data_IF_363169035188
#
_entry.id   IF_363169035188
#
_cell.length_a   1.000
_cell.length_b   1.000
_cell.length_c   1.000
_cell.angle_alpha   90.00
_cell.angle_beta   90.00
_cell.angle_gamma   90.00
#
_symmetry.space_group_name_H-M   'P 1'
#
loop_
_entity.id
_entity.type
_entity.pdbx_description
1 polymer ?
#
# COMPACT_ATOMS: atom_id res chain seq x y z
N UNK A 1 -19.37 -1.14 -17.03
CA UNK A 1 -18.02 -0.86 -16.21
C UNK A 1 -17.33 0.03 -16.56
N UNK A 2 -17.73 1.49 -16.71
CA UNK A 2 -16.58 2.93 -16.77
C UNK A 2 -15.23 2.96 -15.67
N UNK A 3 -14.36 2.14 -15.71
CA UNK A 3 -13.28 2.20 -14.78
C UNK A 3 -12.25 3.76 -15.28
N UNK A 4 -12.31 4.71 -14.17
CA UNK A 4 -11.30 5.54 -14.53
C UNK A 4 -10.04 5.72 -13.08
N UNK A 5 -8.76 6.10 -13.69
CA UNK A 5 -7.80 6.12 -12.69
C UNK A 5 -7.38 7.28 -12.41
N UNK A 6 -7.70 7.83 -11.74
CA UNK A 6 -7.65 9.45 -11.29
C UNK A 6 -6.49 9.54 -10.49
N UNK A 7 -5.48 9.92 -10.51
CA UNK A 7 -3.76 10.43 -9.61
C UNK A 7 -4.26 11.95 -8.89
N UNK A 8 -4.09 12.03 -7.63
CA UNK A 8 -3.83 13.11 -6.66
C UNK A 8 -2.62 13.14 -5.63
N UNK A 9 -1.84 14.44 -5.85
CA UNK A 9 -1.12 14.86 -5.40
C UNK A 9 -1.29 15.19 -3.69
N UNK A 10 -0.68 15.15 -2.78
CA UNK A 10 -0.44 15.85 -1.30
C UNK A 10 -2.31 16.17 -1.16
N UNK A 11 -2.23 17.99 -0.89
CA UNK A 11 -3.78 18.06 -0.86
C UNK A 11 -5.04 18.31 -1.81
N UNK A 12 -4.64 17.48 -2.57
CA UNK A 12 -5.96 17.54 -3.76
C UNK A 12 -6.47 16.47 -3.44
N UNK A 13 -5.94 15.79 -2.70
CA UNK A 13 -6.77 14.00 -2.39
C UNK A 13 -7.72 14.84 -1.05
N UNK A 14 -7.72 15.78 -0.78
CA UNK A 14 -8.65 16.32 0.65
C UNK A 14 -9.86 15.50 0.92
N UNK A 15 -10.84 16.05 -0.85
CA UNK A 15 -12.24 15.70 -1.08
C UNK A 15 -12.50 14.07 -1.23
N UNK A 16 -11.52 13.51 -0.79
CA UNK A 16 -11.63 11.71 -1.01
C UNK A 16 -11.44 11.05 0.15
N UNK A 17 -10.84 12.15 1.22
CA UNK A 17 -10.12 10.99 2.57
C UNK A 17 -11.02 9.83 2.81
N UNK A 18 -12.64 10.85 3.28
CA UNK A 18 -13.75 10.04 3.90
C UNK A 18 -13.76 8.42 2.86
N UNK A 19 -13.61 8.80 1.32
CA UNK A 19 -14.04 7.68 0.89
C UNK A 19 -13.23 6.38 0.81
N UNK A 20 -11.73 7.22 0.41
CA UNK A 20 -11.00 6.85 1.11
C UNK A 20 -10.47 5.47 2.30
N UNK A 21 -10.92 6.15 3.10
CA UNK A 21 -11.06 5.94 4.68
C UNK A 21 -12.01 4.60 4.90
N UNK A 22 -13.21 4.85 4.43
CA UNK A 22 -14.20 4.32 4.16
C UNK A 22 -13.71 2.59 2.86
N UNK A 23 -13.37 3.09 2.26
CA UNK A 23 -12.70 1.83 1.21
C UNK A 23 -11.45 0.93 1.83
N UNK A 24 -10.42 1.42 2.52
CA UNK A 24 -9.32 0.93 3.35
C UNK A 24 -9.93 0.01 4.57
N UNK A 25 -10.70 0.70 5.56
CA UNK A 25 -11.92 -0.71 6.51
C UNK A 25 -12.30 -1.35 5.76
N UNK A 26 -13.19 -0.96 4.93
CA UNK A 26 -13.72 -2.28 3.85
C UNK A 26 -12.88 -3.57 3.17
N UNK A 27 -11.61 -2.92 2.74
CA UNK A 27 -10.72 -3.57 1.96
C UNK A 27 -10.08 -4.57 3.01
N UNK A 28 -9.16 -3.94 4.13
CA UNK A 28 -8.86 -4.44 5.05
C UNK A 28 -9.34 -5.04 5.89
N UNK A 29 -10.82 -5.20 6.65
CA UNK A 29 -11.44 -6.20 7.41
C UNK A 29 -11.15 -7.77 6.65
N UNK A 30 -10.88 -8.04 5.51
CA UNK A 30 -11.06 -8.73 4.82
C UNK A 30 -9.60 -9.36 5.28
N UNK A 31 -9.76 -11.20 5.29
CA UNK A 31 -7.98 -11.63 5.38
C UNK A 31 -7.21 -11.30 4.19
N UNK A 32 -5.90 -10.96 4.55
CA UNK A 32 -5.04 -11.32 5.55
C UNK A 32 -4.90 -10.11 6.39
N UNK A 33 -5.65 -8.89 6.26
CA UNK A 33 -5.37 -8.06 7.40
C UNK A 33 -5.83 -8.09 8.64
N UNK A 34 -7.44 -8.35 8.47
CA UNK A 34 -8.62 -9.11 9.47
C UNK A 34 -8.85 -7.53 10.15
N UNK A 35 -8.42 -6.64 9.45
CA UNK A 35 -8.24 -4.86 9.89
C UNK A 35 -9.96 -4.54 11.04
N UNK A 36 -10.01 -4.17 12.83
CA UNK A 36 -11.36 -3.64 13.02
C UNK A 36 -11.15 -1.99 13.30
N UNK A 37 -11.14 -1.14 11.95
CA UNK A 37 -10.52 0.22 11.58
C UNK A 37 -12.19 0.87 12.23
N UNK A 38 -11.45 2.53 12.15
CA UNK A 38 -12.25 3.58 12.34
C UNK A 38 -11.99 4.71 11.38
N UNK A 39 -13.42 5.19 11.26
CA UNK A 39 -13.46 6.28 9.87
C UNK A 39 -12.07 7.67 10.97
N UNK A 40 -12.85 7.60 11.76
CA UNK A 40 -11.73 8.46 12.45
C UNK A 40 -9.84 8.55 12.86
N UNK A 41 -9.64 7.22 12.94
CA UNK A 41 -8.50 6.61 13.05
C UNK A 41 -7.77 7.12 11.44
N UNK A 42 -8.62 6.38 10.64
CA UNK A 42 -8.39 6.68 8.73
C UNK A 42 -8.26 7.87 8.49
N UNK A 43 -9.09 9.09 8.55
CA UNK A 43 -8.76 10.33 8.74
C UNK A 43 -7.48 10.97 9.33
N UNK A 44 -7.18 10.29 10.49
CA UNK A 44 -5.26 11.00 10.69
C UNK A 44 -4.72 10.13 10.21
N UNK A 45 -4.52 8.65 10.25
CA UNK A 45 -3.67 7.76 8.97
C UNK A 45 -3.07 9.11 7.95
N UNK A 46 -4.62 9.31 6.61
CA UNK A 46 -4.60 9.35 5.85
C UNK A 46 -3.95 11.23 5.53
N UNK A 47 -3.39 11.74 6.98
CA UNK A 47 -2.92 13.16 6.84
C UNK A 47 -1.57 12.86 6.16
N UNK A 48 -0.79 11.91 6.36
CA UNK A 48 0.48 11.68 5.79
C UNK A 48 0.51 12.39 4.75
N UNK A 49 -0.35 11.22 3.38
CA UNK A 49 -0.34 11.40 1.92
C UNK A 49 -0.77 13.23 1.90
N UNK A 50 -1.48 13.44 2.55
CA UNK A 50 -1.76 15.09 2.46
C UNK A 50 -1.15 15.79 2.86
N UNK A 51 0.20 15.98 3.32
CA UNK A 51 1.09 17.14 3.89
C UNK A 51 2.35 16.41 3.27
N UNK A 52 2.49 15.14 2.00
CA UNK A 52 3.60 15.26 1.16
C UNK A 52 3.16 15.69 -0.18
N UNK A 53 3.83 16.56 -0.23
CA UNK A 53 3.51 17.26 -1.93
C UNK A 53 4.18 16.09 -2.54
N UNK A 54 4.90 15.64 -2.53
CA UNK A 54 5.49 14.30 -3.33
C UNK A 54 5.14 12.98 -2.93
N UNK A 55 3.79 12.97 -2.21
CA UNK A 55 3.09 11.73 -2.42
C UNK A 55 2.36 11.59 -3.98
N UNK A 56 1.67 10.19 -4.19
CA UNK A 56 0.66 9.91 -4.70
C UNK A 56 -0.65 8.77 -4.56
N UNK A 57 -1.59 8.94 -4.61
CA UNK A 57 -2.39 8.65 -4.67
C UNK A 57 -3.70 8.24 -5.70
N UNK A 58 -3.35 7.41 -6.04
CA UNK A 58 -4.50 7.65 -7.49
C UNK A 58 -5.97 6.69 -6.78
N UNK A 59 -7.05 6.89 -7.08
CA UNK A 59 -8.49 6.41 -6.97
C UNK A 59 -8.47 5.69 -7.92
N UNK A 60 -9.58 4.48 -8.20
CA UNK A 60 -10.68 4.09 -9.20
C UNK A 60 -11.70 4.32 -8.70
N UNK A 61 -12.44 5.07 -9.88
CA UNK A 61 -14.06 4.94 -9.98
C UNK A 61 -14.37 4.00 -11.01
N UNK A 62 -15.68 4.11 -10.53
CA UNK A 62 -16.81 3.40 -11.35
C UNK A 62 -18.09 4.43 -10.80
N UNK A 63 -18.45 5.32 -12.45
CA UNK A 63 -18.92 6.50 -12.03
C UNK A 63 -18.43 7.39 -10.74
N UNK A 64 -19.17 7.81 -9.95
CA UNK A 64 -18.66 8.57 -8.52
C UNK A 64 -18.16 8.02 -7.87
N UNK A 65 -18.18 6.55 -7.47
CA UNK A 65 -17.84 5.88 -6.90
C UNK A 65 -16.49 5.41 -6.61
N UNK A 66 -16.22 5.85 -4.93
CA UNK A 66 -14.19 4.94 -4.87
C UNK A 66 -14.32 3.28 -4.78
N UNK A 67 -13.89 2.71 -5.50
CA UNK A 67 -14.09 1.60 -6.07
C UNK A 67 -12.59 0.94 -5.38
N UNK A 68 -11.33 1.61 -5.81
CA UNK A 68 -9.97 0.93 -5.70
C UNK A 68 -8.96 2.20 -5.35
N UNK A 69 -7.94 1.79 -4.65
CA UNK A 69 -6.99 3.00 -4.37
C UNK A 69 -5.71 1.99 -4.32
N UNK A 70 -4.48 2.86 -5.00
CA UNK A 70 -2.87 2.83 -4.92
C UNK A 70 -2.43 4.05 -4.22
N UNK A 71 -1.80 3.82 -3.38
CA UNK A 71 -0.91 5.06 -2.61
C UNK A 71 0.88 5.03 -2.43
N UNK A 72 1.50 5.86 -3.06
CA UNK A 72 3.03 5.81 -2.42
C UNK A 72 3.20 7.23 -2.06
N UNK A 73 4.66 7.25 -1.30
CA UNK A 73 5.35 8.60 -1.13
C UNK A 73 6.73 8.09 -1.00
N UNK A 74 7.75 9.06 -0.88
CA UNK A 74 8.91 9.20 -0.51
C UNK A 74 9.30 8.64 1.06
N UNK A 75 9.91 7.25 1.14
CA UNK A 75 10.29 6.69 2.53
C UNK A 75 11.03 7.66 3.77
N UNK A 76 11.66 8.60 3.34
CA UNK A 76 12.24 9.76 4.30
C UNK A 76 10.88 10.43 4.74
N UNK A 77 9.35 10.02 4.28
CA UNK A 77 8.15 11.17 4.88
C UNK A 77 7.40 10.41 5.84
N UNK A 78 7.37 8.81 5.33
CA UNK A 78 6.45 7.98 6.66
C UNK A 78 7.31 7.99 7.77
N UNK A 79 6.05 7.23 8.39
CA UNK A 79 6.70 7.26 9.86
C UNK A 79 7.50 6.15 10.21
N UNK A 80 8.10 6.77 11.84
CA UNK A 80 9.67 6.20 11.82
C UNK A 80 9.35 4.54 11.96
N UNK A 81 8.11 3.44 12.29
CA UNK A 81 7.94 2.41 11.73
C UNK A 81 8.20 1.39 10.92
N UNK A 82 7.84 2.29 9.75
CA UNK A 82 8.36 1.57 8.48
C UNK A 82 9.73 1.93 7.94
N UNK A 83 10.39 3.15 8.84
CA UNK A 83 12.02 3.87 8.00
C UNK A 83 12.86 2.36 9.10
N UNK A 84 12.62 2.22 10.27
CA UNK A 84 13.36 1.59 11.31
C UNK A 84 14.08 0.66 10.53
N UNK A 85 12.93 -0.75 9.63
CA UNK A 85 14.09 -1.71 9.07
C UNK A 85 15.07 -0.65 8.04
N UNK A 86 14.84 -0.10 7.51
CA UNK A 86 15.29 0.27 6.22
C UNK A 86 17.17 1.13 6.72
N UNK A 87 16.40 2.24 7.88
CA UNK A 87 17.44 2.84 8.27
C UNK A 87 18.69 1.48 9.07
N UNK A 88 18.59 0.40 9.88
CA UNK A 88 18.93 -0.54 10.19
C UNK A 88 19.80 -1.16 9.41
N UNK A 89 19.46 -1.67 8.33
CA UNK A 89 20.23 -1.89 6.83
C UNK A 89 20.80 -1.64 6.13
N UNK A 90 20.98 0.22 6.53
CA UNK A 90 21.71 1.02 6.11
C UNK A 90 21.69 1.42 4.74
N UNK A 91 20.15 1.65 4.34
CA UNK A 91 19.58 2.03 3.03
C UNK A 91 19.62 3.78 3.51
N UNK A 92 19.69 4.44 2.24
CA UNK A 92 19.40 5.49 2.05
C UNK A 92 17.96 6.04 1.57
N UNK A 93 17.42 6.50 2.87
CA UNK A 93 15.98 6.74 2.44
C UNK A 93 15.03 7.69 1.65
N UNK A 94 16.24 8.80 0.79
CA UNK A 94 16.27 9.07 0.31
C UNK A 94 15.64 8.84 -0.80
N UNK A 95 16.19 7.79 -1.22
CA UNK A 95 16.44 6.96 -2.44
C UNK A 95 15.41 6.06 -2.67
N UNK A 96 14.51 5.86 -1.84
CA UNK A 96 13.09 5.04 -1.74
C UNK A 96 11.65 5.48 -1.76
N UNK A 97 11.06 4.68 -2.36
CA UNK A 97 9.24 5.16 -2.46
C UNK A 97 8.71 4.17 -1.67
N UNK A 98 8.25 4.22 -0.64
CA UNK A 98 7.24 3.55 -0.58
C UNK A 98 6.04 3.42 -0.54
N UNK A 99 5.38 2.33 -1.12
CA UNK A 99 4.00 1.62 -1.48
C UNK A 99 2.93 1.69 -0.63
N UNK A 100 2.21 2.39 0.35
CA UNK A 100 1.46 2.11 0.58
C UNK A 100 0.12 1.00 0.89
N UNK A 101 -0.52 1.83 0.57
CA UNK A 101 -2.01 0.94 -0.26
C UNK A 101 -2.39 0.24 -1.84
N UNK A 102 -2.40 -0.78 -1.59
CA UNK A 102 -3.24 -1.50 -3.25
C UNK A 102 -4.44 -2.21 -3.14
N UNK A 103 -5.48 -1.15 -3.10
CA UNK A 103 -6.68 -1.63 -2.78
C UNK A 103 -7.64 -1.98 -3.02
N UNK A 104 -8.68 -2.98 -3.62
CA UNK A 104 -10.03 -2.80 -4.43
C UNK A 104 -10.88 -3.73 -3.82
N UNK A 105 -12.13 -3.04 -3.72
CA UNK A 105 -13.52 -4.10 -3.91
C UNK A 105 -13.33 -5.44 -4.43
N UNK A 106 -13.94 -6.34 -3.92
CA UNK A 106 -13.65 -7.70 -4.43
C UNK A 106 -14.28 -8.01 -5.84
N UNK A 107 -15.50 -7.01 -6.05
CA UNK A 107 -16.21 -7.24 -7.25
C UNK A 107 -15.47 -6.42 -8.35
N UNK A 108 -14.48 -5.75 -8.31
CA UNK A 108 -13.17 -5.39 -9.23
C UNK A 108 -12.42 -5.38 -9.51
N UNK A 109 -11.64 -6.78 -8.96
CA UNK A 109 -10.55 -7.79 -8.60
C UNK A 109 -10.58 -8.47 -10.04
N UNK A 110 -9.66 -8.69 -10.67
CA UNK A 110 -8.90 -9.79 -11.58
C UNK A 110 -9.43 -8.96 -13.24
N UNK A 111 -9.21 -7.44 -13.08
CA UNK A 111 -9.58 -6.88 -14.24
C UNK A 111 -8.52 -6.06 -14.27
N UNK A 112 -7.32 -6.23 -14.33
CA UNK A 112 -5.99 -5.92 -14.77
C UNK A 112 -5.35 -4.55 -13.79
N UNK A 113 -6.56 -4.05 -12.50
CA UNK A 113 -5.97 -3.09 -11.85
C UNK A 113 -4.85 -2.63 -11.18
N UNK A 114 -4.57 -4.06 -10.59
CA UNK A 114 -3.53 -4.24 -9.59
C UNK A 114 -2.32 -4.08 -10.80
N UNK A 115 -2.36 -4.48 -11.98
CA UNK A 115 -0.83 -4.16 -12.92
C UNK A 115 -0.97 -2.51 -12.42
N UNK A 116 -1.99 -1.89 -13.46
CA UNK A 116 -2.19 -0.54 -13.17
C UNK A 116 -1.51 0.27 -12.19
N UNK A 117 -1.63 0.08 -10.88
CA UNK A 117 -1.35 0.27 -9.89
C UNK A 117 0.19 0.32 -9.50
N UNK A 118 0.84 -0.91 -9.78
CA UNK A 118 1.84 -0.63 -10.14
C UNK A 118 2.69 0.18 -11.12
N UNK A 119 2.35 0.16 -12.02
CA UNK A 119 2.75 1.30 -13.22
C UNK A 119 2.34 2.36 -12.64
N UNK A 120 1.66 3.17 -12.18
CA UNK A 120 1.51 4.43 -11.94
C UNK A 120 2.03 5.02 -10.82
N UNK A 121 2.52 4.13 -9.70
CA UNK A 121 3.24 3.85 -7.96
C UNK A 121 5.11 3.88 -9.01
N UNK A 122 5.44 3.02 -9.92
CA UNK A 122 6.79 2.62 -10.13
C UNK A 122 7.33 4.01 -10.77
N UNK A 123 6.10 4.61 -11.74
CA UNK A 123 6.41 6.16 -13.00
C UNK A 123 6.30 6.94 -11.82
N UNK A 124 5.57 7.17 -10.98
CA UNK A 124 5.69 7.82 -9.61
C UNK A 124 7.16 8.35 -8.84
N UNK A 125 7.55 6.67 -8.92
CA UNK A 125 8.76 6.44 -7.76
C UNK A 125 9.88 7.05 -8.61
N UNK A 126 9.72 6.87 -9.83
CA UNK A 126 10.64 7.37 -10.92
C UNK A 126 10.80 8.84 -11.05
N UNK A 127 9.93 9.40 -11.23
CA UNK A 127 9.66 10.90 -11.38
C UNK A 127 10.17 11.78 -9.98
N UNK A 128 10.49 11.47 -8.99
CA UNK A 128 10.45 11.46 -7.68
C UNK A 128 11.92 11.39 -7.37
N UNK A 129 12.58 10.48 -8.31
CA UNK A 129 14.45 10.23 -8.00
C UNK A 129 14.37 9.01 -7.53
N UNK A 130 13.62 7.72 -6.68
CA UNK A 130 13.48 6.89 -6.21
C UNK A 130 14.20 5.58 -7.12
N UNK A 131 15.08 4.89 -6.44
CA UNK A 131 15.72 4.02 -7.07
C UNK A 131 15.39 2.64 -6.56
N UNK A 132 14.67 2.75 -5.28
CA UNK A 132 14.11 1.59 -4.80
C UNK A 132 12.07 2.07 -4.70
N UNK A 133 11.39 0.85 -5.15
CA UNK A 133 10.68 0.91 -4.73
C UNK A 133 10.09 -0.65 -3.76
N UNK A 134 9.33 -0.03 -2.74
CA UNK A 134 8.77 -1.24 -1.84
C UNK A 134 7.44 -0.70 -0.88
N UNK A 135 6.99 -2.48 -0.66
CA UNK A 135 5.74 -2.41 0.13
C UNK A 135 6.00 -3.47 1.42
N UNK A 136 5.32 -3.38 2.14
CA UNK A 136 5.40 -4.56 3.42
C UNK A 136 3.67 -5.05 3.19
N UNK A 137 4.02 -6.38 3.67
CA UNK A 137 2.59 -7.05 3.82
C UNK A 137 2.65 -8.01 5.17
N UNK A 138 1.47 -8.43 5.91
CA UNK A 138 1.62 -9.16 6.78
C UNK A 138 1.91 -10.61 7.24
N UNK A 139 2.47 -11.00 7.65
CA UNK A 139 2.35 -12.26 8.04
C UNK A 139 1.85 -12.79 8.61
N UNK A 140 0.98 -14.30 7.80
CA UNK A 140 0.29 -15.00 8.84
C UNK A 140 0.70 -16.51 8.47
N UNK A 141 0.39 -17.50 9.82
CA UNK A 141 0.36 -18.92 9.67
C UNK A 141 -0.54 -19.36 8.61
N UNK A 142 0.11 -20.51 7.77
CA UNK A 142 -0.81 -21.16 6.68
C UNK A 142 -1.76 -21.73 6.98
N UNK A 143 -2.11 -22.08 8.45
CA UNK A 143 -3.05 -22.60 9.62
C UNK A 143 -3.84 -22.04 10.15
N UNK A 144 -3.93 -20.27 9.89
CA UNK A 144 -4.42 -19.87 10.51
C UNK A 144 -6.32 -19.58 10.68
N UNK A 145 -6.62 -19.62 11.79
CA UNK A 145 -8.39 -20.22 11.76
C UNK A 145 -8.71 -19.68 10.77
N UNK A 146 -9.04 -18.34 10.56
CA UNK A 146 -9.80 -17.14 9.63
C UNK A 146 -9.46 -16.94 8.22
N UNK A 147 -8.25 -18.27 7.71
CA UNK A 147 -7.60 -18.15 6.32
C UNK A 147 -9.08 -18.52 5.52
N UNK A 148 -9.51 -17.80 4.50
CA UNK A 148 -10.68 -18.36 3.75
C UNK A 148 -9.89 -19.76 2.83
N UNK A 149 -10.37 -20.83 2.92
CA UNK A 149 -10.18 -22.38 1.91
C UNK A 149 -9.97 -22.20 0.47
N UNK A 150 -10.22 -21.08 0.05
CA UNK A 150 -9.64 -20.48 -1.31
C UNK A 150 -8.94 -19.22 -1.27
N UNK A 151 -7.85 -19.23 -0.66
CA UNK A 151 -7.19 -17.59 -0.12
C UNK A 151 -5.85 -18.02 -0.80
N UNK A 152 -5.68 -17.61 -2.03
CA UNK A 152 -4.67 -17.27 -3.08
C UNK A 152 -3.43 -16.22 -2.28
N UNK A 153 -2.29 -16.34 -2.40
CA UNK A 153 -1.30 -15.48 -1.71
C UNK A 153 -0.88 -14.60 -2.83
N UNK A 154 -0.27 -12.96 -2.37
CA UNK A 154 -0.36 -12.27 -3.68
C UNK A 154 1.37 -12.29 -3.87
N UNK A 155 1.81 -13.35 -3.55
CA UNK A 155 3.17 -13.29 -3.73
C UNK A 155 3.71 -13.74 -4.90
N UNK A 156 3.12 -14.72 -5.49
CA UNK A 156 3.51 -15.10 -7.25
C UNK A 156 3.23 -13.59 -8.24
N UNK A 157 1.84 -12.55 -7.67
CA UNK A 157 1.43 -11.86 -8.64
C UNK A 157 2.70 -10.57 -8.01
N UNK A 158 3.26 -10.09 -6.68
CA UNK A 158 4.33 -9.62 -6.81
C UNK A 158 5.71 -10.20 -7.29
N UNK A 159 6.01 -11.37 -7.35
CA UNK A 159 7.27 -11.46 -7.72
C UNK A 159 7.08 -11.68 -9.45
N UNK A 160 6.02 -11.95 -9.92
CA UNK A 160 5.59 -11.43 -11.44
C UNK A 160 5.52 -9.66 -11.71
N UNK A 161 5.79 -8.77 -10.75
CA UNK A 161 6.11 -7.48 -10.92
C UNK A 161 7.36 -7.05 -10.71
N UNK A 162 8.32 -8.36 -10.47
CA UNK A 162 9.42 -8.06 -10.20
C UNK A 162 9.86 -7.91 -8.54
N UNK A 163 9.11 -7.88 -7.89
CA UNK A 163 9.46 -7.77 -6.60
C UNK A 163 9.70 -9.10 -5.57
N UNK A 164 10.84 -9.02 -4.50
CA UNK A 164 11.67 -9.60 -3.83
C UNK A 164 11.25 -9.36 -2.47
N UNK A 165 10.87 -10.39 -1.26
CA UNK A 165 10.33 -10.45 -0.33
C UNK A 165 11.88 -10.52 0.46
N UNK A 166 12.06 -9.86 1.38
CA UNK A 166 13.18 -9.49 2.18
C UNK A 166 12.66 -9.84 3.25
N UNK A 167 13.07 -11.48 3.86
CA UNK A 167 12.41 -11.61 5.57
C UNK A 167 13.54 -11.02 6.69
N UNK A 168 14.44 -10.41 6.10
CA UNK A 168 15.49 -9.99 6.91
C UNK A 168 14.81 -8.19 7.35
N UNK A 169 13.87 -7.45 6.42
CA UNK A 169 13.43 -6.02 6.32
C UNK A 169 11.69 -6.51 7.18
N UNK A 170 11.36 -6.22 8.57
CA UNK A 170 10.11 -6.63 9.16
C UNK A 170 9.62 -5.22 9.53
N UNK A 171 8.84 -4.77 9.64
CA UNK A 171 8.42 -3.84 10.56
C UNK A 171 6.92 -4.30 11.56
N UNK A 172 6.91 -3.84 12.66
CA UNK A 172 5.53 -4.20 13.76
C UNK A 172 5.06 -2.92 13.66
N UNK A 173 3.45 -3.17 12.78
CA UNK A 173 2.79 -2.26 13.55
C UNK A 173 1.55 -2.83 14.58
N UNK A 174 0.90 -1.65 14.77
CA UNK A 174 0.23 -2.45 15.96
C UNK A 174 -1.27 -1.53 15.63
N UNK A 175 -2.69 -2.91 15.52
CA UNK A 175 -4.06 -2.71 15.32
C UNK A 175 -4.84 -3.89 15.93
N UNK A 176 -5.90 -3.42 16.05
CA UNK A 176 -6.99 -4.16 16.46
C UNK A 176 -7.57 -5.29 15.26
N UNK A 177 -7.75 -6.30 15.31
CA UNK A 177 -8.01 -7.16 14.54
C UNK A 177 -10.01 -7.57 14.81
N UNK A 178 -10.68 -8.35 13.86
CA UNK A 178 -12.11 -8.63 14.22
C UNK A 178 -12.02 -10.14 15.12
N UNK A 179 -12.53 -9.69 16.56
CA UNK A 179 -12.46 -10.47 17.42
C UNK A 179 -11.64 -10.39 18.49
N UNK A 180 -10.26 -9.43 18.39
CA UNK A 180 -9.61 -8.68 19.73
C UNK A 180 -10.34 -7.70 20.48
N UNK A 181 -10.02 -8.05 21.69
CA UNK A 181 -10.80 -7.21 22.99
C UNK A 181 -9.72 -5.61 22.44
N UNK A 182 -8.11 -5.82 22.31
CA UNK A 182 -7.11 -4.72 21.80
C UNK A 182 -6.67 -4.70 21.14
N UNK A 183 -5.93 -3.55 20.55
CA UNK A 183 -4.88 -3.82 19.64
C UNK A 183 -3.76 -4.69 20.28
N UNK A 184 -2.96 -5.11 19.15
CA UNK A 184 -1.93 -6.27 19.53
C UNK A 184 -0.92 -6.09 18.28
N UNK A 185 0.10 -6.47 18.40
CA UNK A 185 1.38 -6.03 17.42
C UNK A 185 1.31 -7.29 16.24
N UNK A 186 1.28 -6.94 15.03
CA UNK A 186 1.75 -7.46 13.59
C UNK A 186 2.70 -7.40 13.11
N UNK A 187 3.51 -8.35 12.48
CA UNK A 187 4.85 -8.07 11.66
C UNK A 187 4.26 -8.59 10.46
N UNK A 188 4.78 -7.33 9.55
CA UNK A 188 5.26 -6.98 8.04
C UNK A 188 6.85 -7.62 7.21
N UNK A 189 6.31 -8.07 6.56
CA UNK A 189 7.88 -8.44 5.89
C UNK A 189 7.67 -7.08 4.61
N UNK A 190 9.31 -6.90 4.12
CA UNK A 190 8.64 -5.85 3.18
C UNK A 190 9.64 -6.78 1.71
N UNK A 191 9.11 -6.11 0.48
CA UNK A 191 9.16 -7.06 -0.86
C UNK A 191 9.61 -5.00 -1.47
N UNK A 192 10.71 -5.63 -2.05
CA UNK A 192 11.65 -4.50 -2.81
C UNK A 192 11.60 -4.84 -4.46
N UNK A 193 12.12 -3.82 -4.80
CA UNK A 193 12.28 -3.69 -6.31
C UNK A 193 12.86 -2.59 -6.73
N UNK A 194 14.64 -2.72 -7.55
CA UNK A 194 14.94 -2.09 -7.91
C UNK A 194 14.34 -1.43 -9.28
N UNK A 195 14.51 -0.24 -9.12
CA UNK A 195 13.91 0.78 -10.05
C UNK A 195 15.17 1.01 -11.14
N UNK A 196 15.07 0.63 -12.77
CA UNK A 196 15.89 0.78 -13.76
C UNK A 196 15.83 2.37 -13.60
N UNK A 197 17.40 3.07 -13.86
CA UNK A 197 16.70 4.15 -14.31
C UNK A 197 15.85 4.50 -15.37
N UNK A 198 15.22 5.74 -15.95
CA UNK A 198 14.59 5.87 -16.97
C UNK A 198 16.19 5.95 -18.73
N UNK A 199 16.07 4.95 -19.41
CA UNK A 199 16.47 5.43 -20.65
C UNK A 199 16.23 6.18 -21.15
N UNK A 200 17.14 7.07 -21.33
CA UNK A 200 16.77 8.61 -22.23
C UNK A 200 16.32 7.90 -23.38
N UNK A 201 14.90 8.48 -23.78
CA UNK A 201 14.37 8.40 -25.05
C UNK A 201 15.10 8.92 -26.61
N UNK A 202 15.95 7.57 -26.96
CA UNK A 202 16.70 8.22 -28.37
C UNK A 202 15.76 8.85 -29.40
#
# INVERSE_FOLDING_TARGET
>A
MSLTLLPFHGAELAPHVDALGTLRITVFREYPYLYDGSLEYERDYLQCYLRCPRSLVVLAFDGDKVVGATTCMPMSEEGPEFQAAFRGAGYDLETICYFGESILLPAYRGHGLGKAFFAHREAHARAIGAQIATFCAVDRPADHPLRPAGYRPLDIFWQAQGYTKHPELQATFIWKEIGEEAESPKTLTFWLKQLAPDQPQS
#
